data_IF_519015575871
#
_entry.id   IF_519015575871
#
_cell.length_a   1.000
_cell.length_b   1.000
_cell.length_c   1.000
_cell.angle_alpha   90.00
_cell.angle_beta   90.00
_cell.angle_gamma   90.00
#
_symmetry.space_group_name_H-M   'P 1'
#
loop_
_entity.id
_entity.type
_entity.pdbx_description
1 polymer ?
#
# COMPACT_ATOMS: atom_id res chain seq x y z
N UNK A 1 11.95 -9.35 -17.41
CA UNK A 1 10.39 -9.10 -17.26
C UNK A 1 10.32 -7.66 -16.11
N UNK A 2 9.61 -7.08 -16.92
CA UNK A 2 9.58 -5.26 -15.75
C UNK A 2 8.98 -5.68 -14.49
N UNK A 3 7.70 -7.30 -14.35
CA UNK A 3 7.07 -6.80 -13.06
C UNK A 3 8.26 -7.61 -12.19
N UNK A 4 8.64 -8.59 -12.32
CA UNK A 4 9.65 -9.39 -11.02
C UNK A 4 10.95 -8.02 -10.73
N UNK A 5 11.07 -7.02 -11.47
CA UNK A 5 12.50 -6.49 -10.80
C UNK A 5 11.67 -5.06 -10.30
N UNK A 6 10.21 -4.57 -10.60
CA UNK A 6 9.65 -3.48 -9.86
C UNK A 6 8.94 -4.22 -8.30
N UNK A 7 8.81 -5.43 -8.53
CA UNK A 7 8.76 -5.64 -6.92
C UNK A 7 9.77 -5.79 -6.18
N UNK A 8 10.91 -6.55 -6.74
CA UNK A 8 12.26 -6.09 -5.82
C UNK A 8 12.41 -5.52 -5.31
N UNK A 9 12.22 -3.49 -6.15
CA UNK A 9 12.30 -2.51 -6.06
C UNK A 9 11.55 -2.00 -5.11
N UNK A 10 10.14 -2.16 -4.89
CA UNK A 10 9.24 -2.02 -4.18
C UNK A 10 9.71 -3.01 -2.54
N UNK A 11 10.01 -4.17 -2.34
CA UNK A 11 10.48 -4.81 -1.39
C UNK A 11 11.47 -4.11 -0.75
N UNK A 12 12.76 -3.24 -1.61
CA UNK A 12 13.17 -2.93 -1.20
C UNK A 12 13.12 -1.47 -0.11
N UNK A 13 12.69 -0.92 -1.11
CA UNK A 13 12.04 0.26 -1.20
C UNK A 13 11.04 0.20 0.37
N UNK A 14 10.13 -0.35 0.11
CA UNK A 14 9.36 -0.32 1.87
C UNK A 14 9.58 -1.22 2.63
N UNK A 15 10.73 -1.65 2.75
CA UNK A 15 11.61 -2.46 3.57
C UNK A 15 12.62 -1.58 4.21
N UNK A 16 13.50 -0.80 3.81
CA UNK A 16 14.23 0.75 3.80
C UNK A 16 13.22 1.61 4.80
N UNK A 17 11.98 1.95 4.09
CA UNK A 17 11.18 2.82 5.30
C UNK A 17 10.91 1.67 6.50
N UNK A 18 10.01 0.73 6.37
CA UNK A 18 10.29 -0.15 7.43
C UNK A 18 10.64 0.22 9.12
N UNK A 19 12.35 0.41 8.29
CA UNK A 19 13.66 -0.01 9.45
C UNK A 19 13.45 1.48 10.33
N UNK A 20 12.85 2.57 9.72
CA UNK A 20 12.73 4.11 10.13
C UNK A 20 11.11 4.23 11.01
N UNK A 21 10.75 2.70 11.17
CA UNK A 21 9.41 3.29 11.59
C UNK A 21 9.33 3.60 13.06
N UNK A 22 9.76 3.43 13.94
CA UNK A 22 10.48 3.75 15.18
C UNK A 22 10.46 5.39 15.60
N UNK A 23 11.07 6.01 14.21
CA UNK A 23 11.35 7.65 14.46
C UNK A 23 9.60 8.47 13.88
N UNK A 24 9.24 7.57 13.16
CA UNK A 24 7.98 7.95 12.01
C UNK A 24 6.59 8.42 13.69
N UNK A 25 5.82 9.54 12.95
CA UNK A 25 4.75 10.04 13.89
C UNK A 25 3.59 8.45 12.79
N UNK A 26 2.41 8.81 13.67
CA UNK A 26 0.95 8.33 13.56
C UNK A 26 0.97 8.09 11.99
N UNK A 27 0.70 9.70 11.48
CA UNK A 27 0.42 10.07 9.97
C UNK A 27 1.79 9.20 9.42
N UNK A 28 2.70 9.50 9.45
CA UNK A 28 3.83 8.74 8.71
C UNK A 28 3.62 6.92 8.25
N UNK A 29 2.93 6.69 9.47
CA UNK A 29 3.45 5.14 9.54
C UNK A 29 2.15 4.94 8.64
N UNK A 30 0.68 5.48 8.73
CA UNK A 30 -0.20 5.48 7.95
C UNK A 30 -0.46 5.62 5.91
N UNK A 31 0.44 6.71 5.74
CA UNK A 31 1.25 7.46 4.52
C UNK A 31 1.79 6.18 4.05
N UNK A 32 2.66 5.38 4.72
CA UNK A 32 3.38 4.29 4.25
C UNK A 32 2.77 3.19 3.71
N UNK A 33 2.15 3.31 4.94
CA UNK A 33 0.63 1.66 4.43
C UNK A 33 0.02 1.78 3.22
N UNK A 34 -0.58 3.11 2.81
CA UNK A 34 -1.26 3.61 1.66
C UNK A 34 -0.15 3.42 -0.02
N UNK A 35 0.81 4.26 0.97
CA UNK A 35 1.84 3.85 -0.30
C UNK A 35 2.06 2.63 -0.68
N UNK A 36 2.23 1.79 0.28
CA UNK A 36 2.81 0.03 -0.28
C UNK A 36 1.60 -0.70 -0.82
N UNK A 37 0.28 0.02 -0.46
CA UNK A 37 -1.04 -0.85 -1.19
C UNK A 37 -0.93 0.13 -2.39
N UNK A 38 -0.71 1.45 -2.17
CA UNK A 38 -0.98 1.76 -4.18
C UNK A 38 0.06 1.70 -5.35
N UNK A 39 1.61 1.23 -4.62
CA UNK A 39 2.30 0.70 -5.26
C UNK A 39 1.97 -0.53 -5.68
N UNK A 40 1.71 -1.13 -4.72
CA UNK A 40 1.39 -2.84 -5.06
C UNK A 40 0.87 -2.71 -6.36
N UNK A 41 -1.17 -2.24 -5.68
CA UNK A 41 -1.71 -2.04 -6.89
C UNK A 41 -1.74 -1.65 -8.34
N UNK A 42 -0.64 -0.46 -8.78
CA UNK A 42 0.23 -0.05 -9.89
C UNK A 42 1.08 -1.12 -10.27
N UNK A 43 1.86 -1.90 -9.51
CA UNK A 43 2.72 -3.02 -10.10
C UNK A 43 1.64 -4.18 -10.68
N UNK A 44 1.00 -4.17 -10.11
CA UNK A 44 -0.06 -5.21 -10.43
C UNK A 44 -0.23 -6.71 -10.85
N UNK A 45 1.12 -7.29 -9.96
CA UNK A 45 1.99 -8.51 -10.17
C UNK A 45 1.15 -9.95 -10.84
N UNK A 46 0.06 -9.95 -10.66
CA UNK A 46 -0.49 -11.23 -10.48
C UNK A 46 -1.87 -11.00 -11.62
N UNK A 47 -2.87 -11.89 -12.22
CA UNK A 47 -3.94 -11.82 -13.18
C UNK A 47 -5.03 -11.43 -12.68
N UNK A 48 -5.07 -12.23 -11.21
CA UNK A 48 -5.94 -11.75 -10.05
C UNK A 48 -5.71 -11.57 -8.83
N UNK A 49 -6.59 -10.65 -7.91
CA UNK A 49 -6.36 -10.48 -6.64
C UNK A 49 -5.77 -9.40 -6.11
N UNK A 50 -4.95 -8.37 -6.88
CA UNK A 50 -4.04 -7.42 -7.06
C UNK A 50 -4.51 -6.36 -5.56
N UNK A 51 -5.89 -5.79 -5.85
CA UNK A 51 -6.61 -5.48 -4.76
C UNK A 51 -6.40 -6.23 -3.45
N UNK A 52 -7.08 -6.90 -3.16
CA UNK A 52 -7.07 -7.78 -1.90
C UNK A 52 -5.80 -8.00 -1.31
N UNK A 53 -4.38 -8.41 -2.01
CA UNK A 53 -3.43 -8.59 -1.39
C UNK A 53 -2.72 -7.28 -1.11
N UNK A 54 -3.04 -6.36 -1.77
CA UNK A 54 -2.73 -4.58 -1.40
C UNK A 54 -3.17 -3.90 -0.37
N UNK A 55 -4.59 -4.16 -0.28
CA UNK A 55 -5.30 -4.26 1.06
C UNK A 55 -4.69 -4.92 2.19
N UNK A 56 -4.58 -6.38 2.11
CA UNK A 56 -4.01 -7.20 3.04
C UNK A 56 -2.67 -6.57 3.59
N UNK A 57 -1.63 -6.41 2.43
CA UNK A 57 -0.41 -5.95 3.02
C UNK A 57 -0.32 -4.22 3.54
N UNK A 58 -1.10 -3.69 3.27
CA UNK A 58 -1.88 -1.99 3.79
C UNK A 58 -1.96 -2.76 4.90
N UNK A 59 -3.33 -3.27 5.69
CA UNK A 59 -3.95 -3.72 6.83
C UNK A 59 -2.41 -4.98 7.97
N UNK A 60 -1.88 -5.49 7.07
CA UNK A 60 -0.57 -5.47 7.79
C UNK A 60 0.20 -5.01 8.43
N UNK A 61 0.37 -4.09 7.91
CA UNK A 61 1.59 -2.59 8.55
C UNK A 61 1.40 -2.04 9.18
N UNK A 62 -0.32 -1.32 8.84
CA UNK A 62 -0.70 -1.11 10.09
C UNK A 62 -1.08 -1.68 11.77
N UNK A 63 -1.46 -3.07 11.38
CA UNK A 63 -1.24 -4.07 12.32
C UNK A 63 0.18 -3.98 13.19
N UNK A 64 1.30 -4.39 12.49
CA UNK A 64 2.38 -4.18 12.94
C UNK A 64 3.06 -3.49 13.44
N UNK A 65 2.73 -1.64 13.54
CA UNK A 65 2.72 -0.15 14.16
C UNK A 65 1.97 -0.19 15.38
N UNK A 66 1.26 -1.34 15.49
CA UNK A 66 -0.30 -0.93 16.69
C UNK A 66 -1.04 0.27 16.16
N UNK A 67 -1.23 0.40 14.64
CA UNK A 67 -2.91 1.34 14.20
C UNK A 67 -3.94 0.39 14.05
N UNK A 68 -4.93 1.15 13.78
CA UNK A 68 -6.36 0.76 13.53
C UNK A 68 -6.11 0.52 12.08
N UNK A 69 -6.28 -0.85 11.78
CA UNK A 69 -6.71 -1.32 10.28
C UNK A 69 -7.62 -0.23 9.30
N UNK A 70 -7.33 0.49 8.59
CA UNK A 70 -8.35 0.90 7.47
C UNK A 70 -8.97 0.32 6.78
N UNK A 71 -10.81 0.62 7.12
CA UNK A 71 -11.65 -0.46 6.38
C UNK A 71 -11.85 0.62 5.25
N UNK A 72 -12.02 -0.19 4.18
CA UNK A 72 -12.52 0.11 2.80
C UNK A 72 -14.04 -0.48 2.51
N UNK A 73 -14.62 0.19 3.15
CA UNK A 73 -16.30 -0.29 2.79
C UNK A 73 -16.58 -0.99 1.30
N UNK A 74 -17.93 -1.36 1.06
CA UNK A 74 -17.95 -1.48 -0.45
C UNK A 74 -18.64 -0.32 -1.35
N UNK A 75 -19.41 0.48 -0.05
CA UNK A 75 -20.09 1.49 -0.58
C UNK A 75 -19.05 2.76 -1.08
N UNK A 76 -17.84 2.68 -0.48
CA UNK A 76 -17.19 3.72 -0.85
C UNK A 76 -16.23 3.03 -1.78
N UNK A 77 -16.31 2.10 -2.12
CA UNK A 77 -15.34 1.51 -3.95
C UNK A 77 -15.45 2.33 -4.44
N UNK A 78 -15.91 3.58 -5.18
CA UNK A 78 -16.20 3.93 -6.34
C UNK A 78 -15.09 5.39 -5.96
N UNK A 79 -15.23 5.95 -4.56
CA UNK A 79 -14.20 6.86 -4.17
C UNK A 79 -13.22 6.18 -4.53
N UNK A 80 -12.93 5.11 -3.82
CA UNK A 80 -11.29 4.51 -3.28
C UNK A 80 -10.65 4.21 -4.89
N UNK A 81 -11.74 3.97 -5.96
CA UNK A 81 -11.07 3.86 -7.32
C UNK A 81 -10.90 5.25 -7.46
N UNK A 82 -11.43 6.70 -7.14
CA UNK A 82 -11.26 7.94 -7.93
C UNK A 82 -9.83 8.43 -7.37
N UNK A 83 -10.18 7.94 -6.43
CA UNK A 83 -8.25 8.33 -5.08
C UNK A 83 -7.43 7.40 -5.73
N UNK A 84 -7.18 6.24 -6.36
CA UNK A 84 -6.31 5.74 -6.45
C UNK A 84 -6.02 6.58 -7.77
N UNK A 85 -6.84 6.99 -8.82
CA UNK A 85 -7.08 7.20 -10.49
C UNK A 85 -6.22 8.74 -10.35
N UNK A 86 -6.32 9.53 -9.29
CA UNK A 86 -6.25 10.99 -8.63
C UNK A 86 -4.58 10.48 -8.43
N UNK A 87 -4.28 9.83 -7.69
CA UNK A 87 -2.66 9.51 -7.13
C UNK A 87 -1.82 9.03 -8.65
N UNK A 88 -2.24 8.63 -9.45
CA UNK A 88 -2.04 8.46 -10.87
C UNK A 88 -1.31 9.76 -11.96
N UNK A 89 -2.01 10.69 -11.56
CA UNK A 89 -2.09 11.87 -12.51
C UNK A 89 -1.29 12.78 -12.04
N UNK A 90 -1.28 12.91 -10.35
CA UNK A 90 -0.16 13.59 -9.82
C UNK A 90 1.43 13.68 -9.96
#
# INVERSE_FOLDING_TARGET
SKVPQKLKEFCEMLNAVRRKASSMSMQELYEMSFDAHFTLVTIHPWADGNGRMARLLMNWLQFEFGLIPSRIFNEDKEEYIKALVATREN
#
